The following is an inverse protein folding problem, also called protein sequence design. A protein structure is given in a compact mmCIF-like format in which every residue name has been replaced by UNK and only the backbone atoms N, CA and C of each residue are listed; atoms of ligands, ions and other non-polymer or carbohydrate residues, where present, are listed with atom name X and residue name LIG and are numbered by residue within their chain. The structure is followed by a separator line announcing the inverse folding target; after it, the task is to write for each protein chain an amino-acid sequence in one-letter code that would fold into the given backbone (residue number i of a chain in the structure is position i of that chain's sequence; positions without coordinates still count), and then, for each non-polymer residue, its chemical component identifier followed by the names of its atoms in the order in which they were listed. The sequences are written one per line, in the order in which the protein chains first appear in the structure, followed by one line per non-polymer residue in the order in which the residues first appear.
data_IF_491916956996
#
_entry.id   IF_491916956996
#
_cell.length_a   1.000
_cell.length_b   1.000
_cell.length_c   1.000
_cell.angle_alpha   90.00
_cell.angle_beta   90.00
_cell.angle_gamma   90.00
#
_symmetry.space_group_name_H-M   'P 1'
#
loop_
_entity.id
_entity.type
_entity.pdbx_description
1 polymer ?
#
# COMPACT_ATOMS: atom_id res chain seq x y z
N UNK A 1 8.27 -0.55 17.12
CA UNK A 1 9.48 -0.07 15.76
C UNK A 1 8.16 0.04 14.85
N UNK A 2 6.95 0.22 15.08
CA UNK A 2 6.02 0.59 14.33
C UNK A 2 4.79 1.39 14.85
N UNK A 3 5.48 2.89 15.16
CA UNK A 3 4.24 3.78 16.07
C UNK A 3 4.82 5.24 15.59
N UNK A 4 3.20 5.64 14.86
CA UNK A 4 3.13 6.67 14.70
C UNK A 4 2.85 7.65 15.93
N UNK A 5 3.51 9.06 15.71
CA UNK A 5 2.92 9.81 17.18
C UNK A 5 3.31 10.76 16.56
N UNK A 6 1.97 11.57 17.33
CA UNK A 6 1.48 12.89 17.15
C UNK A 6 2.52 14.06 18.40
N UNK A 7 3.15 15.19 17.77
CA UNK A 7 3.73 15.68 18.06
C UNK A 7 3.07 17.36 18.22
N UNK A 8 2.27 17.71 19.33
CA UNK A 8 1.48 19.18 19.53
C UNK A 8 2.26 20.02 18.59
N UNK A 9 2.88 20.23 19.45
CA UNK A 9 4.34 21.78 19.46
C UNK A 9 5.46 21.16 19.43
N UNK A 10 6.24 21.14 17.83
CA UNK A 10 7.43 20.68 17.44
C UNK A 10 8.50 21.96 17.62
N UNK A 11 7.80 22.85 18.02
CA UNK A 11 8.80 24.27 18.52
C UNK A 11 9.01 24.44 19.63
N UNK A 12 8.35 23.57 20.72
CA UNK A 12 8.51 23.27 22.23
C UNK A 12 9.80 23.35 22.01
N UNK A 13 10.57 23.70 23.60
CA UNK A 13 11.81 23.49 24.22
C UNK A 13 12.13 21.85 24.65
N UNK A 14 10.82 21.88 24.78
CA UNK A 14 10.94 20.15 24.85
C UNK A 14 9.40 19.48 24.47
N UNK A 15 9.47 18.91 23.13
CA UNK A 15 8.68 18.67 22.91
C UNK A 15 7.93 16.95 22.85
N UNK A 16 6.43 17.22 23.69
CA UNK A 16 5.82 16.16 24.15
C UNK A 16 5.30 15.28 22.81
N UNK A 17 5.42 14.04 23.11
CA UNK A 17 4.52 12.88 22.38
C UNK A 17 3.49 12.09 22.58
N UNK A 18 2.36 11.91 21.88
CA UNK A 18 1.65 10.97 22.20
C UNK A 18 1.69 9.24 21.09
N UNK A 19 1.06 8.58 21.35
CA UNK A 19 1.19 7.27 20.46
C UNK A 19 -0.06 8.06 19.82
N UNK A 20 -0.02 7.83 18.51
CA UNK A 20 -1.54 8.28 17.70
C UNK A 20 -1.77 6.45 17.24
N UNK A 21 -0.95 5.81 16.53
CA UNK A 21 -1.02 4.29 16.16
C UNK A 21 0.10 3.68 16.80
N UNK A 22 -0.07 2.33 17.17
CA UNK A 22 0.85 1.85 17.28
C UNK A 22 0.56 0.22 16.33
N UNK A 23 0.82 0.34 15.21
CA UNK A 23 0.64 -0.73 14.49
C UNK A 23 1.07 -2.09 15.04
N UNK A 24 1.64 -2.96 15.72
CA UNK A 24 2.15 -4.03 16.40
C UNK A 24 1.14 -3.82 17.71
N UNK A 25 0.33 -3.15 18.20
CA UNK A 25 -0.88 -3.76 18.79
C UNK A 25 -1.89 -3.70 18.32
N UNK A 26 -2.53 -3.03 16.80
CA UNK A 26 -3.44 -3.18 15.80
C UNK A 26 -3.53 -4.85 15.33
N UNK A 27 -2.11 -5.61 15.13
CA UNK A 27 -1.97 -7.25 14.71
C UNK A 27 -2.09 -7.93 15.26
N UNK A 28 -1.57 -8.14 17.00
CA UNK A 28 -1.36 -8.37 18.04
C UNK A 28 -2.97 -9.25 18.43
N UNK A 29 -2.75 -10.86 18.65
CA UNK A 29 -3.78 -11.65 18.48
C UNK A 29 -4.47 -11.89 17.13
N UNK A 30 -4.04 -11.37 16.24
CA UNK A 30 -4.06 -12.06 15.01
C UNK A 30 -3.79 -14.09 14.97
N UNK A 31 -4.34 -14.33 13.44
CA UNK A 31 -4.52 -15.56 12.97
C UNK A 31 -4.91 -15.72 11.74
N UNK A 32 -3.70 -16.30 10.80
CA UNK A 32 -2.66 -16.67 11.70
C UNK A 32 -1.81 -14.94 12.18
N UNK A 33 -0.70 -15.74 13.07
CA UNK A 33 0.40 -14.30 13.77
C UNK A 33 0.83 -13.37 12.77
N UNK A 34 0.86 -12.53 13.00
CA UNK A 34 1.46 -11.18 12.44
C UNK A 34 1.92 -10.62 13.40
N UNK A 35 3.34 -10.28 13.10
CA UNK A 35 4.63 -9.30 13.74
C UNK A 35 5.20 -8.38 12.80
N UNK A 36 5.73 -7.04 13.49
CA UNK A 36 5.94 -5.77 12.49
C UNK A 36 7.56 -6.17 13.24
N UNK A 37 8.60 -5.90 12.55
CA UNK A 37 10.15 -6.40 13.02
C UNK A 37 10.71 -5.14 12.43
N UNK A 38 11.68 -5.02 12.66
CA UNK A 38 12.70 -3.90 12.82
C UNK A 38 13.97 -4.01 13.06
N UNK A 39 14.66 -3.95 12.31
CA UNK A 39 16.46 -4.01 12.47
C UNK A 39 17.27 -5.36 11.81
N UNK A 40 18.34 -5.09 11.59
CA UNK A 40 18.71 -6.14 10.46
C UNK A 40 19.21 -5.63 9.04
N UNK A 41 19.53 -4.46 8.84
CA UNK A 41 20.16 -4.13 7.88
C UNK A 41 19.19 -3.89 6.54
N UNK A 42 17.82 -4.35 7.61
CA UNK A 42 16.79 -4.39 6.52
C UNK A 42 15.97 -3.17 6.19
N UNK A 43 14.90 -2.67 5.29
CA UNK A 43 14.04 -1.95 5.25
C UNK A 43 12.67 -1.91 5.58
N UNK A 44 12.24 -2.96 6.62
CA UNK A 44 11.47 -3.81 7.11
C UNK A 44 10.45 -2.17 7.97
N UNK A 45 9.62 -2.22 7.90
CA UNK A 45 8.28 -1.97 9.04
C UNK A 45 7.54 -0.81 9.02
N UNK A 46 7.37 0.68 9.00
CA UNK A 46 6.79 1.32 9.03
C UNK A 46 7.65 2.41 8.02
N UNK A 47 6.91 2.25 6.54
CA UNK A 47 7.21 3.38 5.19
C UNK A 47 6.52 4.32 5.48
N UNK A 48 5.28 4.04 5.11
CA UNK A 48 4.50 5.65 4.39
C UNK A 48 3.08 6.07 5.54
N UNK A 49 3.04 7.00 5.38
CA UNK A 49 1.56 7.81 6.12
C UNK A 49 1.12 8.84 5.07
N UNK A 50 -0.33 8.29 4.85
CA UNK A 50 -0.70 9.88 3.88
C UNK A 50 -2.61 9.83 5.11
N UNK A 51 -2.73 11.13 5.04
CA UNK A 51 -4.42 11.51 5.20
C UNK A 51 -5.08 11.31 3.75
N UNK A 52 -6.51 10.90 4.55
CA UNK A 52 -7.24 11.44 2.96
C UNK A 52 -7.87 12.70 2.84
N UNK A 53 -7.80 12.93 1.63
CA UNK A 53 -8.39 14.23 1.49
C UNK A 53 -9.24 14.77 2.27
N UNK A 54 -9.92 13.96 2.43
CA UNK A 54 -11.43 14.32 3.47
C UNK A 54 -11.52 14.08 4.76
N UNK A 55 -9.88 13.86 5.57
CA UNK A 55 -9.56 13.47 6.65
C UNK A 55 -10.27 14.29 7.46
N UNK A 56 -10.89 15.31 7.49
CA UNK A 56 -11.52 16.08 8.29
C UNK A 56 -13.07 15.59 8.89
N UNK A 57 -13.59 15.01 7.83
CA UNK A 57 -14.71 14.29 7.81
C UNK A 57 -15.15 13.39 7.78
N UNK A 58 -14.13 12.30 7.28
CA UNK A 58 -14.26 10.88 7.44
C UNK A 58 -13.27 9.87 8.18
N UNK A 59 -11.66 10.73 9.28
CA UNK A 59 -11.08 10.78 9.74
C UNK A 59 -10.00 9.15 8.71
N UNK A 60 -10.12 8.89 7.57
CA UNK A 60 -9.53 8.28 7.36
C UNK A 60 -7.82 8.50 6.63
N UNK A 61 -6.92 7.61 7.52
CA UNK A 61 -5.45 7.31 6.84
C UNK A 61 -4.83 6.33 6.47
N UNK A 62 -3.80 6.39 5.79
CA UNK A 62 -3.16 5.26 5.26
C UNK A 62 -1.75 4.93 5.51
N UNK A 63 -1.39 3.64 5.68
CA UNK A 63 -0.11 3.37 6.18
C UNK A 63 0.19 2.54 5.53
N UNK A 64 1.77 2.35 4.56
CA UNK A 64 2.21 1.36 4.22
C UNK A 64 3.63 1.14 5.31
N UNK A 65 3.35 -0.86 5.46
CA UNK A 65 4.16 -0.94 6.69
C UNK A 65 4.21 -2.53 5.90
N UNK A 66 5.63 -3.33 6.30
CA UNK A 66 6.23 -4.58 5.99
C UNK A 66 5.63 -5.34 7.68
N UNK A 67 5.19 -6.45 7.33
CA UNK A 67 4.38 -7.72 8.12
C UNK A 67 4.62 -8.66 8.01
N UNK A 68 5.22 -9.35 9.01
CA UNK A 68 5.87 -10.93 8.40
C UNK A 68 4.42 -11.98 9.08
N UNK A 69 4.25 -12.70 8.38
CA UNK A 69 2.80 -13.26 8.76
C UNK A 69 3.22 -15.02 9.13
N UNK A 70 2.94 -15.73 10.49
CA UNK A 70 3.34 -17.09 10.80
C UNK A 70 4.58 -17.09 10.92
N UNK A 71 5.76 -16.33 11.10
CA UNK A 71 6.74 -16.55 11.38
C UNK A 71 7.50 -16.70 9.89
N UNK A 72 6.71 -16.46 9.33
CA UNK A 72 7.23 -17.05 7.45
C UNK A 72 7.82 -15.97 6.81
N UNK A 73 7.06 -15.41 5.41
CA UNK A 73 7.38 -14.67 4.74
C UNK A 73 7.10 -13.24 5.38
N UNK A 74 7.72 -12.14 4.53
CA UNK A 74 6.93 -10.32 4.84
C UNK A 74 5.96 -10.51 3.30
N UNK A 75 5.27 -9.55 3.88
CA UNK A 75 5.05 -8.75 3.23
C UNK A 75 4.45 -7.19 3.15
N UNK A 76 4.79 -6.56 1.77
CA UNK A 76 4.36 -5.10 1.70
C UNK A 76 2.98 -4.81 1.54
N UNK A 77 2.45 -3.86 3.09
CA UNK A 77 1.13 -3.87 3.01
C UNK A 77 0.78 -2.46 3.13
N UNK A 78 -0.48 -2.27 2.07
CA UNK A 78 -1.00 -0.80 2.23
C UNK A 78 -2.58 -0.97 3.03
N UNK A 79 -2.50 -0.59 3.83
CA UNK A 79 -4.19 -0.75 5.22
C UNK A 79 -4.65 0.70 5.17
N UNK A 80 -5.48 0.95 5.02
CA UNK A 80 -6.70 1.94 5.71
C UNK A 80 -7.12 1.72 7.21
N UNK A 81 -6.52 2.86 7.88
CA UNK A 81 -7.45 2.70 9.10
C UNK A 81 -7.97 3.90 9.61
N UNK A 82 -9.21 4.50 10.57
CA UNK A 82 -9.84 5.37 10.75
C UNK A 82 -9.10 6.02 12.38
N UNK A 83 -9.33 7.52 12.54
CA UNK A 83 -9.17 7.86 13.79
C UNK A 83 -10.03 7.49 14.62
N UNK A 84 -9.96 7.38 16.07
CA UNK A 84 -10.55 7.40 16.88
C UNK A 84 -11.84 8.74 17.43
N UNK A 85 -13.01 8.32 18.34
CA UNK A 85 -13.13 9.68 18.67
C UNK A 85 -12.37 10.88 19.63
N UNK A 86 -11.15 10.36 20.03
CA UNK A 86 -9.91 11.06 19.82
C UNK A 86 -9.34 11.48 18.79
N UNK A 87 -9.58 12.39 17.98
CA UNK A 87 -8.54 12.84 16.95
C UNK A 87 -7.30 12.96 17.00
N UNK A 88 -6.79 12.88 17.78
CA UNK A 88 -5.09 12.57 18.19
C UNK A 88 -4.51 10.61 18.62
N UNK A 89 -6.23 9.97 18.27
CA UNK A 89 -5.53 8.62 18.39
C UNK A 89 -6.73 8.07 17.71
N UNK A 90 -5.18 6.60 16.69
CA UNK A 90 -6.28 6.40 15.97
C UNK A 90 -7.08 5.03 16.52
N UNK A 91 -7.85 4.60 15.85
CA UNK A 91 -8.60 3.04 16.00
C UNK A 91 -8.09 2.10 15.68
N UNK A 92 -7.49 0.84 16.65
CA UNK A 92 -6.41 0.10 15.81
C UNK A 92 -7.31 -0.81 15.15
N UNK A 93 -8.39 -0.87 15.86
CA UNK A 93 -9.37 -2.40 15.21
C UNK A 93 -10.35 -2.08 13.84
N UNK A 94 -10.29 -0.94 12.95
CA UNK A 94 -10.82 -0.21 11.76
C UNK A 94 -9.33 -0.72 10.66
N UNK A 95 -8.64 -1.53 10.72
CA UNK A 95 -7.97 -1.78 9.43
C UNK A 95 -8.65 -2.14 8.41
N UNK A 96 -8.45 -1.80 7.41
CA UNK A 96 -8.56 -2.33 6.03
C UNK A 96 -7.32 -2.39 5.27
N UNK A 97 -7.26 -3.92 5.09
CA UNK A 97 -5.94 -4.09 3.95
C UNK A 97 -6.29 -3.93 2.90
N UNK A 98 -5.99 -3.36 1.98
CA UNK A 98 -6.11 -2.94 0.72
C UNK A 98 -4.81 -3.87 -0.24
N UNK A 99 -3.60 -3.86 -0.20
CA UNK A 99 -2.88 -4.62 -0.76
C UNK A 99 -1.69 -5.47 0.27
N UNK A 100 -1.49 -6.35 0.26
CA UNK A 100 -0.51 -7.51 0.96
C UNK A 100 0.65 -7.90 -0.36
N UNK A 101 1.36 -7.32 -0.73
CA UNK A 101 2.23 -8.20 -1.60
C UNK A 101 3.35 -9.22 -0.54
N UNK A 102 3.41 -10.33 -1.65
CA UNK A 102 4.72 -10.65 -0.66
C UNK A 102 5.75 -10.00 -0.99
N UNK A 103 6.89 -10.49 0.05
CA UNK A 103 8.17 -9.90 0.02
C UNK A 103 9.19 -10.28 0.12
N UNK A 104 10.19 -10.47 -0.16
CA UNK A 104 11.36 -12.06 -0.68
C UNK A 104 12.35 -11.49 -0.25
N UNK A 105 12.99 -10.23 0.19
CA UNK A 105 13.88 -9.12 0.13
C UNK A 105 13.82 -8.28 1.46
N UNK A 106 14.97 -8.12 1.68
CA UNK A 106 15.44 -7.18 2.86
C UNK A 106 15.31 -5.91 2.46
N UNK A 107 15.39 -5.20 1.24
CA UNK A 107 15.45 -4.08 1.46
C UNK A 107 14.89 -3.74 -0.42
N UNK A 108 15.09 -2.19 -0.60
CA UNK A 108 13.83 -1.93 -1.79
C UNK A 108 13.08 -1.74 -1.88
N UNK A 109 12.32 -1.71 -0.15
CA UNK A 109 10.90 -1.97 0.00
C UNK A 109 10.00 -1.10 -0.54
N UNK A 110 10.31 0.77 -0.87
CA UNK A 110 10.00 1.59 -0.68
C UNK A 110 8.76 2.13 0.02
N UNK A 111 7.71 2.27 -0.53
CA UNK A 111 6.17 2.59 0.25
C UNK A 111 6.04 3.69 0.82
N UNK A 112 6.40 4.96 -0.23
CA UNK A 112 5.58 6.36 0.14
C UNK A 112 4.19 6.32 -0.25
N UNK A 113 3.72 7.32 0.33
CA UNK A 113 1.91 7.18 0.08
C UNK A 113 1.85 8.92 0.68
N UNK A 114 1.20 9.29 -1.28
CA UNK A 114 0.56 10.90 -0.89
C UNK A 114 -1.17 10.47 -1.94
N UNK A 115 -1.49 11.64 -1.87
CA UNK A 115 -2.64 11.79 -2.52
C UNK A 115 -2.53 13.11 -3.25
N UNK A 116 -2.27 12.35 -4.68
CA UNK A 116 -2.59 13.30 -6.15
C UNK A 116 -3.81 14.54 -5.85
N UNK A 117 -3.63 15.13 -6.88
CA UNK A 117 -4.48 16.64 -6.97
C UNK A 117 -5.98 16.10 -7.79
N UNK A 118 -6.17 14.71 -8.11
CA UNK A 118 -7.20 14.17 -8.68
C UNK A 118 -7.62 13.30 -7.98
N UNK A 119 -7.05 13.32 -6.32
CA UNK A 119 -7.60 12.41 -5.31
C UNK A 119 -7.47 11.26 -5.41
N UNK A 120 -7.05 10.21 -5.99
CA UNK A 120 -6.13 8.89 -6.00
C UNK A 120 -4.97 9.06 -5.38
N UNK A 121 -4.81 7.78 -4.26
CA UNK A 121 -3.66 7.39 -3.51
C UNK A 121 -2.47 6.80 -4.62
N UNK A 122 -1.21 7.42 -4.51
CA UNK A 122 -0.25 7.26 -4.80
C UNK A 122 0.83 5.97 -3.95
N UNK A 123 1.10 5.17 -4.41
CA UNK A 123 1.91 4.52 -3.54
C UNK A 123 2.92 4.23 -4.78
N UNK A 124 4.40 4.14 -3.79
CA UNK A 124 5.30 3.42 -4.65
C UNK A 124 5.65 2.34 -3.72
N UNK A 125 6.50 1.36 -5.01
CA UNK A 125 7.19 0.29 -4.59
C UNK A 125 8.11 0.17 -5.32
N UNK A 126 9.06 -0.29 -4.27
CA UNK A 126 10.85 -0.77 -4.96
C UNK A 126 10.67 -1.98 -5.52
N UNK A 127 12.12 -2.20 -5.77
CA UNK A 127 12.07 -3.29 -7.03
C UNK A 127 12.19 -4.80 -5.87
N UNK A 128 12.61 -4.92 -4.67
CA UNK A 128 12.37 -6.02 -3.44
C UNK A 128 13.81 -6.71 -3.74
N UNK A 129 14.54 -5.58 -3.63
CA UNK A 129 16.48 -6.31 -3.20
C UNK A 129 16.52 -6.87 -5.32
N UNK A 130 17.90 -7.57 -5.67
CA UNK A 130 19.57 -7.22 -5.05
C UNK A 130 20.03 -6.67 -6.56
N UNK A 131 21.17 -6.64 -6.19
CA UNK A 131 21.78 -6.07 -7.63
C UNK A 131 21.57 -6.84 -8.69
N UNK A 132 21.60 -6.30 -9.98
CA UNK A 132 21.23 -7.39 -10.98
C UNK A 132 20.21 -7.65 -11.10
N UNK A 133 18.56 -7.40 -10.39
CA UNK A 133 17.43 -7.63 -10.84
C UNK A 133 17.12 -9.06 -10.97
N UNK A 134 17.73 -10.05 -9.70
CA UNK A 134 17.78 -11.34 -10.44
C UNK A 134 16.14 -12.12 -10.21
N UNK A 135 15.34 -11.33 -9.55
CA UNK A 135 13.85 -11.42 -9.47
C UNK A 135 13.47 -11.02 -10.91
N UNK A 136 13.65 -10.51 -11.78
CA UNK A 136 13.31 -9.33 -13.02
C UNK A 136 11.67 -8.72 -12.75
N UNK A 137 12.26 -8.32 -11.53
CA UNK A 137 10.74 -7.21 -10.98
C UNK A 137 11.04 -5.64 -11.85
N UNK A 138 11.82 -5.15 -12.26
CA UNK A 138 12.34 -3.98 -12.75
C UNK A 138 11.60 -3.54 -14.06
N UNK A 139 11.64 -5.17 -14.70
CA UNK A 139 11.12 -5.01 -16.39
C UNK A 139 9.68 -6.09 -16.69
N UNK A 140 9.12 -6.40 -15.60
CA UNK A 140 8.16 -6.80 -15.48
C UNK A 140 7.24 -6.20 -15.51
N UNK A 141 5.52 -5.52 -16.02
CA UNK A 141 4.25 -5.27 -15.53
C UNK A 141 3.06 -5.95 -15.20
N UNK A 142 3.20 -7.70 -15.05
CA UNK A 142 2.61 -8.50 -15.11
C UNK A 142 2.93 -9.88 -14.45
N UNK A 143 3.41 -9.32 -13.00
CA UNK A 143 4.08 -10.06 -11.85
C UNK A 143 3.73 -10.04 -10.64
N UNK A 144 4.13 -9.14 -10.09
CA UNK A 144 4.00 -8.57 -8.82
C UNK A 144 3.96 -7.18 -8.73
N UNK A 145 3.32 -6.20 -7.70
CA UNK A 145 3.52 -4.81 -7.80
C UNK A 145 4.68 -4.63 -7.39
N UNK A 146 5.54 -4.74 -8.00
CA UNK A 146 7.34 -3.95 -8.18
C UNK A 146 7.86 -2.71 -9.09
N UNK A 147 8.49 -2.28 -7.89
CA UNK A 147 9.49 -1.00 -9.40
C UNK A 147 8.24 0.16 -10.29
N UNK A 148 7.16 0.29 -9.08
CA UNK A 148 6.15 1.50 -9.68
C UNK A 148 5.41 2.21 -9.20
N UNK A 149 4.85 3.34 -9.42
CA UNK A 149 3.93 4.30 -8.60
C UNK A 149 2.72 3.82 -8.99
N UNK A 150 2.03 3.39 -8.29
CA UNK A 150 0.71 2.79 -7.91
C UNK A 150 -0.22 3.94 -7.77
N UNK A 151 -1.09 4.14 -8.58
CA UNK A 151 -2.34 4.68 -8.86
C UNK A 151 -3.63 4.32 -8.17
N UNK A 152 -3.99 4.07 -7.43
CA UNK A 152 -5.03 3.82 -6.27
C UNK A 152 -6.31 4.38 -5.95
N UNK A 153 -7.81 3.80 -6.79
CA UNK A 153 -8.90 4.62 -6.31
C UNK A 153 -9.72 4.26 -4.93
N UNK A 154 -9.29 4.61 -4.15
CA UNK A 154 -9.61 4.50 -2.23
C UNK A 154 -11.01 4.45 -2.46
N UNK A 155 -11.70 5.58 -3.26
CA UNK A 155 -13.12 5.91 -3.27
C UNK A 155 -14.46 5.26 -3.92
N UNK A 156 -13.76 4.27 -5.08
CA UNK A 156 -14.39 3.82 -6.01
C UNK A 156 -15.00 4.82 -6.51
N UNK A 157 -14.37 5.22 -7.30
CA UNK A 157 -15.64 6.41 -8.09
C UNK A 157 -16.30 5.51 -8.99
N UNK A 158 -17.33 5.65 -9.68
CA UNK A 158 -18.07 5.38 -10.52
C UNK A 158 -17.17 5.29 -11.90
N UNK A 159 -16.87 5.55 -11.82
CA UNK A 159 -16.06 5.68 -13.42
C UNK A 159 -14.31 4.63 -13.23
N UNK A 160 -14.19 4.23 -12.40
CA UNK A 160 -12.88 3.41 -11.82
C UNK A 160 -13.39 2.39 -11.91
N UNK A 161 -12.51 1.39 -12.43
CA UNK A 161 -12.73 -0.35 -12.96
C UNK A 161 -11.90 -1.04 -11.67
N UNK A 162 -12.42 -2.59 -11.49
CA UNK A 162 -11.77 -3.35 -11.19
C UNK A 162 -10.19 -3.37 -11.19
N UNK A 163 -9.18 -3.63 -10.28
CA UNK A 163 -8.18 -3.86 -10.79
C UNK A 163 -8.35 -5.66 -11.38
N UNK A 164 -7.17 -6.02 -12.08
CA UNK A 164 -7.26 -7.28 -12.32
C UNK A 164 -6.77 -8.09 -11.18
N UNK A 165 -7.22 -9.11 -11.20
CA UNK A 165 -7.89 -10.56 -10.42
C UNK A 165 -6.06 -10.67 -9.80
N UNK A 166 -5.12 -10.09 -8.12
CA UNK A 166 -4.07 -10.56 -7.92
C UNK A 166 -4.07 -11.57 -6.42
N UNK A 167 -3.32 -12.25 -6.30
CA UNK A 167 -3.22 -12.99 -4.96
C UNK A 167 -3.32 -11.34 -3.62
N UNK A 168 -2.26 -10.58 -4.45
CA UNK A 168 -1.85 -9.54 -3.41
C UNK A 168 -3.10 -8.34 -2.71
N UNK A 169 -4.22 -8.63 -3.55
CA UNK A 169 -5.45 -7.85 -3.63
C UNK A 169 -6.22 -8.71 -2.95
N UNK A 170 -6.78 -7.84 -1.91
CA UNK A 170 -7.87 -8.95 -0.67
C UNK A 170 -8.81 -8.24 -1.59
N UNK A 171 -10.00 -8.97 -1.20
CA UNK A 171 -11.68 -8.91 -1.84
C UNK A 171 -12.53 -9.12 -1.34
N UNK A 172 -13.65 -8.45 -1.10
CA UNK A 172 -14.79 -8.59 -0.22
C UNK A 172 -15.73 -9.14 -1.09
N UNK A 173 -16.09 -10.56 -0.70
CA UNK A 173 -17.17 -11.65 -2.04
C UNK A 173 -16.79 -11.27 -3.45
N UNK A 174 -15.45 -11.29 -3.76
CA UNK A 174 -14.65 -10.56 -5.00
C UNK A 174 -14.91 -9.72 -5.56
N UNK A 175 -14.85 -8.86 -4.98
CA UNK A 175 -14.06 -7.16 -4.95
C UNK A 175 -13.51 -6.92 -4.00
N UNK A 176 -12.28 -6.07 -5.12
CA UNK A 176 -10.94 -5.71 -4.51
C UNK A 176 -11.83 -4.36 -3.60
N UNK A 177 -10.82 -4.35 -2.75
CA UNK A 177 -11.29 -2.96 -1.66
C UNK A 177 -10.64 -2.08 -2.44
N UNK A 178 -9.99 -1.73 -3.51
CA UNK A 178 -9.87 -0.51 -4.01
C UNK A 178 -10.65 -0.56 -5.16
N UNK A 179 -10.55 0.48 -6.54
CA UNK A 179 -10.30 0.22 -7.75
C UNK A 179 -9.28 1.16 -8.68
N UNK A 180 -9.40 0.97 -9.76
CA UNK A 180 -8.04 1.71 -10.06
C UNK A 180 -8.48 3.05 -11.41
N UNK A 181 -8.74 4.29 -11.55
CA UNK A 181 -8.98 5.05 -12.16
C UNK A 181 -9.07 4.67 -13.88
N UNK A 182 -9.86 4.76 -14.25
CA UNK A 182 -9.98 4.38 -15.94
C UNK A 182 -8.66 4.85 -16.89
N UNK A 183 -8.74 6.08 -16.41
CA UNK A 183 -7.22 7.22 -17.18
C UNK A 183 -6.12 6.57 -16.90
N UNK A 184 -5.77 4.99 -16.16
CA UNK A 184 -4.46 4.63 -15.20
C UNK A 184 -3.80 4.26 -16.97
N UNK A 185 -2.05 5.00 -17.07
CA UNK A 185 -1.39 4.62 -18.17
C UNK A 185 -1.45 3.47 -19.08
N UNK A 186 -1.71 2.00 -17.84
CA UNK A 186 -1.90 0.38 -18.25
C UNK A 186 -2.80 -0.22 -18.03
N UNK A 187 -4.25 0.70 -17.97
CA UNK A 187 -5.53 0.37 -18.37
C UNK A 187 -5.98 0.27 -19.89
N UNK A 188 -6.14 -1.09 -20.37
CA UNK A 188 -6.22 -1.45 -22.31
C UNK A 188 -7.43 -0.93 -22.56
N UNK A 189 -7.07 -0.49 -23.84
CA UNK A 189 -8.35 0.24 -24.79
C UNK A 189 -9.80 -0.69 -24.52
N UNK A 190 -9.83 -1.69 -24.23
CA UNK A 190 -10.85 -2.75 -24.64
C UNK A 190 -11.49 -2.40 -23.35
N UNK A 191 -10.86 -1.89 -22.46
CA UNK A 191 -11.69 -1.68 -21.19
C UNK A 191 -11.86 -0.25 -20.69
N UNK A 192 -11.23 0.74 -22.21
CA UNK A 192 -11.95 1.99 -22.25
C UNK A 192 -10.21 2.59 -21.66
N UNK A 193 -9.36 2.33 -21.57
CA UNK A 193 -8.60 3.10 -20.98
C UNK A 193 -7.55 3.63 -22.35
N UNK A 194 -6.03 3.78 -22.44
CA UNK A 194 -5.60 3.98 -23.96
C UNK A 194 -4.47 3.36 -24.28
N UNK A 195 -3.99 2.13 -23.40
CA UNK A 195 -3.08 1.39 -23.55
C UNK A 195 -3.70 0.06 -24.20
N UNK A 196 -2.29 -0.35 -25.38
CA UNK A 196 -2.67 -1.22 -26.50
C UNK A 196 -2.04 -2.41 -26.08
N UNK A 197 -1.41 -2.20 -24.75
CA UNK A 197 -1.15 -3.98 -24.72
C UNK A 197 0.45 -4.27 -24.98
N UNK A 198 1.12 -3.13 -25.33
CA UNK A 198 2.46 -3.48 -25.96
C UNK A 198 3.62 -2.73 -24.51
N UNK A 199 4.52 -3.20 -24.23
CA UNK A 199 5.74 -2.34 -23.07
C UNK A 199 6.66 -3.21 -23.26
N UNK A 200 7.65 -2.26 -23.57
CA UNK A 200 8.88 -2.23 -24.12
C UNK A 200 9.12 -2.91 -25.04
N UNK A 201 8.54 -2.73 -26.19
CA UNK A 201 8.38 -3.29 -27.65
C UNK A 201 7.99 -4.29 -27.97
N UNK A 202 7.40 -5.24 -26.71
CA UNK A 202 6.83 -6.43 -27.04
C UNK A 202 5.13 -5.98 -26.55
N UNK A 203 4.19 -7.30 -27.12
CA UNK A 203 2.64 -7.46 -26.71
C UNK A 203 3.07 -8.33 -25.69
N UNK A 204 1.98 -7.80 -24.10
CA UNK A 204 1.95 -8.66 -23.06
C UNK A 204 0.67 -9.04 -22.91
N UNK A 205 0.85 -10.52 -23.30
CA UNK A 205 0.07 -11.41 -23.00
C UNK A 205 0.16 -12.70 -22.00
N UNK A 206 -1.52 -12.94 -21.52
CA UNK A 206 -2.62 -12.17 -21.64
C UNK A 206 -2.71 -11.10 -20.70
N UNK A 207 -3.52 -10.34 -20.82
CA UNK A 207 -3.54 -8.78 -20.00
C UNK A 207 -4.11 -8.91 -18.73
N UNK A 208 -4.86 -9.68 -18.33
CA UNK A 208 -5.44 -10.18 -17.10
C UNK A 208 -4.27 -10.19 -15.84
N UNK A 209 -2.94 -10.68 -16.28
CA UNK A 209 -1.84 -10.16 -15.16
C UNK A 209 -1.49 -9.31 -15.23
N UNK A 210 -1.32 -7.93 -16.21
CA UNK A 210 -0.74 -6.88 -15.88
C UNK A 210 -1.45 -5.86 -14.85
N UNK A 211 -0.70 -5.46 -13.51
CA UNK A 211 -0.62 -4.58 -12.52
C UNK A 211 -1.77 -3.20 -12.50
N UNK A 212 -2.93 -3.74 -13.17
CA UNK A 212 -3.73 -2.72 -13.25
C UNK A 212 -5.44 -3.02 -12.92
#
# INVERSE_FOLDING_TARGET
MAKIKHIPDVTAVAPTQNVFLNLQTAITGRTPAETIEGGGNAEHGLLGLAFHPNYASNGYFYVAYTVRINAGSYYQRISRFQVSADPIVANPTSELILLQQLDEGANHDGGDLHFGPDGYLYYTAGDEENGNDTRLNSQRINKDFFSGIFRIDVDKKATSIQPNPHAAIPTDSGIARFSVPKDNPFVHNTLGGTWDGIYNGASVTPLSGVRT
#
